data_IF_649005298274
#
_entry.id   IF_649005298274
#
_cell.length_a   1.000
_cell.length_b   1.000
_cell.length_c   1.000
_cell.angle_alpha   90.00
_cell.angle_beta   90.00
_cell.angle_gamma   90.00
#
_symmetry.space_group_name_H-M   'P 1'
#
loop_
_entity.id
_entity.type
_entity.pdbx_description
1 polymer ?
#
# COMPACT_ATOMS: atom_id res chain seq x y z
N UNK A 1 -7.82 18.96 16.75
CA UNK A 1 -7.57 17.95 15.37
C UNK A 1 -8.15 17.27 16.16
N UNK A 2 -8.93 16.25 15.74
CA UNK A 2 -9.71 15.36 15.78
C UNK A 2 -8.43 14.11 15.87
N UNK A 3 -8.13 13.30 16.60
CA UNK A 3 -7.86 12.29 16.93
C UNK A 3 -7.69 11.06 15.85
N UNK A 4 -6.77 10.15 15.37
CA UNK A 4 -7.08 9.18 14.28
C UNK A 4 -8.13 8.28 15.09
N UNK A 5 -9.29 7.79 14.45
CA UNK A 5 -9.84 6.55 14.73
C UNK A 5 -9.36 5.80 15.58
N UNK A 6 -10.11 5.00 16.91
CA UNK A 6 -9.82 3.86 17.85
C UNK A 6 -9.02 2.66 16.70
N UNK A 7 -9.38 3.05 15.98
CA UNK A 7 -9.28 1.60 15.16
C UNK A 7 -8.33 2.07 13.67
N UNK A 8 -7.33 2.89 13.84
CA UNK A 8 -6.74 3.64 12.97
C UNK A 8 -5.20 3.25 12.73
N UNK A 9 -4.14 2.91 11.61
CA UNK A 9 -2.62 2.98 12.08
C UNK A 9 -2.23 3.88 12.01
N UNK A 10 -2.69 5.17 12.14
CA UNK A 10 -2.46 6.63 11.81
C UNK A 10 -2.14 7.26 13.14
N UNK A 11 -1.04 7.95 13.05
CA UNK A 11 -0.53 8.36 14.63
C UNK A 11 0.29 7.86 15.25
N UNK A 12 0.56 8.10 16.19
CA UNK A 12 1.47 7.95 17.88
C UNK A 12 0.97 6.54 18.74
N UNK A 13 0.23 6.04 18.73
CA UNK A 13 -0.55 5.27 19.48
C UNK A 13 0.16 3.94 19.51
N UNK A 14 0.71 2.95 20.65
CA UNK A 14 0.67 1.75 20.51
C UNK A 14 0.17 0.52 19.62
N UNK A 15 -1.37 0.86 19.48
CA UNK A 15 -1.94 0.07 18.97
C UNK A 15 -1.90 0.81 17.49
N UNK A 16 -1.83 1.70 17.26
CA UNK A 16 -1.82 2.08 15.54
C UNK A 16 -0.01 1.91 15.11
N UNK A 17 0.89 1.68 16.04
CA UNK A 17 2.16 0.64 15.62
C UNK A 17 2.26 -0.34 15.50
N UNK A 18 1.07 -1.58 16.55
CA UNK A 18 0.93 -2.56 16.37
C UNK A 18 0.07 -3.25 14.75
N UNK A 19 -0.18 -2.20 14.75
CA UNK A 19 -1.10 -2.24 13.16
C UNK A 19 -0.23 -2.33 11.88
N UNK A 20 0.33 -1.13 12.36
CA UNK A 20 1.63 -0.97 10.76
C UNK A 20 2.47 -2.32 10.56
N UNK A 21 2.79 -3.11 12.31
CA UNK A 21 3.72 -4.18 11.75
C UNK A 21 2.73 -5.02 11.34
N UNK A 22 1.72 -5.64 11.95
CA UNK A 22 0.63 -6.37 10.91
C UNK A 22 0.54 -5.97 9.60
N UNK A 23 0.22 -5.02 8.95
CA UNK A 23 0.36 -4.74 7.44
C UNK A 23 1.54 -4.97 6.80
N UNK A 24 2.40 -4.43 7.61
CA UNK A 24 3.98 -4.98 6.97
C UNK A 24 4.10 -5.91 6.74
N UNK A 25 4.14 -6.92 7.56
CA UNK A 25 4.30 -8.05 8.32
C UNK A 25 3.63 -9.00 7.26
N UNK A 26 2.30 -8.53 6.45
CA UNK A 26 1.37 -9.22 5.46
C UNK A 26 2.27 -8.76 4.04
N UNK A 27 2.73 -7.49 3.76
CA UNK A 27 3.08 -6.87 2.65
C UNK A 27 4.45 -7.97 2.15
N UNK A 28 5.01 -8.31 3.30
CA UNK A 28 6.33 -8.77 3.31
C UNK A 28 6.28 -10.44 3.40
N UNK A 29 5.61 -10.55 3.78
CA UNK A 29 4.92 -12.13 3.23
C UNK A 29 4.40 -12.98 2.11
N UNK A 30 3.59 -11.35 1.84
CA UNK A 30 3.04 -11.40 -0.03
C UNK A 30 4.14 -11.34 -0.63
N UNK A 31 4.92 -10.33 -0.60
CA UNK A 31 6.23 -10.26 -1.46
C UNK A 31 7.61 -11.76 -1.35
N UNK A 32 7.42 -12.25 -0.77
CA UNK A 32 8.12 -13.21 -0.38
C UNK A 32 9.65 -13.03 -0.70
N UNK A 33 10.27 -13.94 -0.59
CA UNK A 33 12.35 -13.99 -0.33
C UNK A 33 12.79 -12.63 -1.68
N UNK A 34 12.20 -12.93 -2.50
CA UNK A 34 12.55 -11.74 -3.49
C UNK A 34 13.06 -10.35 -3.58
N UNK A 35 11.89 -9.97 -2.22
CA UNK A 35 11.75 -8.45 -1.80
C UNK A 35 12.78 -8.30 -0.76
N UNK A 36 13.70 -7.51 -1.06
CA UNK A 36 14.63 -7.24 0.06
C UNK A 36 14.40 -5.78 0.85
N UNK A 37 14.10 -5.98 2.32
CA UNK A 37 14.38 -4.77 3.09
C UNK A 37 15.00 -4.94 4.24
N UNK A 38 15.54 -3.69 4.93
CA UNK A 38 16.42 -3.69 6.10
C UNK A 38 16.14 -3.51 7.24
N UNK A 39 16.48 -3.91 8.52
CA UNK A 39 15.73 -3.87 9.70
C UNK A 39 15.32 -2.08 9.61
N UNK A 40 16.44 -1.55 9.28
CA UNK A 40 15.90 0.23 9.85
C UNK A 40 14.67 0.46 8.84
N UNK A 41 14.69 0.14 7.03
CA UNK A 41 13.29 0.17 6.54
C UNK A 41 12.32 -0.32 7.33
N UNK A 42 12.36 -1.52 7.79
CA UNK A 42 10.78 -2.71 8.34
C UNK A 42 10.71 -1.56 9.65
N UNK A 43 11.70 -0.89 10.79
CA UNK A 43 11.55 -0.01 11.63
C UNK A 43 10.56 1.36 11.30
N UNK A 44 11.17 1.85 10.07
CA UNK A 44 10.68 3.25 9.94
C UNK A 44 9.19 3.04 9.47
N UNK A 45 8.68 1.89 8.77
CA UNK A 45 7.83 2.02 8.46
C UNK A 45 6.92 1.16 9.52
N UNK A 46 6.98 0.55 10.29
CA UNK A 46 6.09 0.54 11.68
C UNK A 46 6.35 2.14 12.70
N UNK A 47 7.29 3.13 12.32
CA UNK A 47 7.18 4.25 13.27
C UNK A 47 6.32 5.23 12.64
N UNK A 48 6.71 5.19 11.25
CA UNK A 48 5.86 6.33 10.35
C UNK A 48 5.11 5.47 9.53
N UNK A 49 3.48 6.19 9.62
CA UNK A 49 2.59 5.83 8.51
C UNK A 49 2.73 6.87 7.41
N UNK A 50 3.57 7.62 7.32
CA UNK A 50 3.96 8.09 6.13
C UNK A 50 4.55 7.11 5.35
N UNK A 51 5.81 6.29 6.14
CA UNK A 51 6.63 5.62 5.34
C UNK A 51 5.86 4.05 5.23
N UNK A 52 4.76 3.85 5.75
CA UNK A 52 4.27 2.93 5.70
C UNK A 52 3.11 2.65 3.80
N UNK A 53 2.64 4.07 4.10
CA UNK A 53 1.90 5.14 2.84
C UNK A 53 2.71 4.79 1.88
N UNK A 54 3.69 5.32 1.72
CA UNK A 54 5.07 5.38 0.87
C UNK A 54 5.45 3.97 0.44
N UNK A 55 5.74 3.29 0.75
CA UNK A 55 5.53 1.59 0.27
C UNK A 55 5.00 0.93 -0.11
N UNK A 56 2.70 1.57 0.31
CA UNK A 56 2.24 0.75 -0.08
C UNK A 56 2.11 1.53 -1.81
N UNK A 57 2.09 2.85 -1.46
CA UNK A 57 2.11 3.82 -3.09
C UNK A 57 3.07 3.25 -3.97
N UNK A 58 3.82 2.80 -3.56
CA UNK A 58 5.14 2.49 -4.75
C UNK A 58 4.63 1.20 -5.34
N UNK A 59 4.45 0.09 -4.52
CA UNK A 59 3.72 -1.25 -4.42
C UNK A 59 2.36 -1.14 -5.77
N UNK A 60 1.84 -0.34 -5.79
CA UNK A 60 0.34 0.39 -6.17
C UNK A 60 0.74 0.63 -7.67
N UNK A 61 1.49 1.68 -7.57
CA UNK A 61 2.48 2.05 -8.68
C UNK A 61 3.00 0.74 -9.71
N UNK A 62 3.58 -0.10 -9.13
CA UNK A 62 4.41 -0.85 -9.74
C UNK A 62 3.27 -1.67 -10.44
N UNK A 63 2.10 -2.74 -9.96
CA UNK A 63 1.27 -3.31 -10.33
C UNK A 63 0.42 -2.47 -11.02
N UNK A 64 0.27 -1.15 -11.62
CA UNK A 64 -0.19 -0.36 -12.57
C UNK A 64 0.44 -0.23 -13.60
N UNK A 65 1.82 -0.24 -13.11
CA UNK A 65 2.79 -0.45 -14.46
C UNK A 65 2.80 -1.93 -15.00
N UNK A 66 2.47 -2.75 -14.40
CA UNK A 66 2.07 -4.21 -14.97
C UNK A 66 0.75 -4.18 -15.69
N UNK A 67 -0.21 -3.15 -15.35
CA UNK A 67 -1.54 -3.45 -15.85
C UNK A 67 -1.93 -4.36 -14.91
N UNK A 68 -1.88 -5.01 -13.89
CA UNK A 68 -2.44 -5.51 -12.60
C UNK A 68 -3.64 -4.74 -11.97
N UNK A 69 -4.38 -3.98 -12.35
CA UNK A 69 -4.82 -3.07 -11.91
C UNK A 69 -6.73 -2.20 -12.34
N UNK A 70 -7.58 -2.69 -11.32
CA UNK A 70 -8.91 -2.45 -12.74
C UNK A 70 -8.48 -0.98 -13.06
N UNK A 71 -8.75 -1.10 -14.57
CA UNK A 71 -9.12 0.13 -15.38
C UNK A 71 -10.37 0.89 -15.09
N UNK A 72 -10.82 2.45 -15.24
CA UNK A 72 -12.22 2.49 -15.06
C UNK A 72 -12.88 2.03 -16.48
N UNK A 73 -14.25 1.58 -16.56
CA UNK A 73 -14.77 1.48 -17.64
C UNK A 73 -15.02 2.78 -18.87
N UNK A 74 -14.96 2.49 -20.13
CA UNK A 74 -14.49 3.71 -21.01
C UNK A 74 -16.06 4.40 -20.63
N UNK A 75 -16.18 5.57 -20.91
CA UNK A 75 -17.09 6.78 -20.64
C UNK A 75 -17.34 7.45 -19.28
N UNK A 76 -18.28 7.36 -18.47
CA UNK A 76 -18.49 8.36 -17.54
C UNK A 76 -17.68 7.90 -16.39
N UNK A 77 -17.21 6.45 -16.08
CA UNK A 77 -16.25 6.66 -15.10
C UNK A 77 -15.09 6.84 -15.61
N UNK A 78 -14.51 6.81 -16.43
CA UNK A 78 -12.96 7.44 -17.22
C UNK A 78 -12.77 8.89 -17.52
N UNK A 79 -14.07 9.53 -17.70
CA UNK A 79 -14.33 10.72 -17.29
C UNK A 79 -14.18 11.56 -15.95
N UNK A 80 -14.47 10.74 -15.34
CA UNK A 80 -14.66 11.06 -13.55
C UNK A 80 -13.32 10.47 -13.32
N UNK A 81 -12.57 9.54 -13.70
CA UNK A 81 -11.59 9.63 -13.36
C UNK A 81 -10.10 10.56 -13.66
N UNK A 82 -10.69 11.08 -14.65
CA UNK A 82 -9.78 11.75 -14.99
C UNK A 82 -9.66 14.03 -14.23
N UNK A 83 -10.71 13.69 -13.77
CA UNK A 83 -11.33 15.12 -13.13
C UNK A 83 -10.97 15.12 -11.86
N UNK A 84 -11.73 13.48 -10.90
CA UNK A 84 -11.23 13.64 -9.77
C UNK A 84 -9.81 12.58 -9.04
N UNK A 85 -9.59 11.80 -9.98
CA UNK A 85 -8.97 11.01 -10.09
C UNK A 85 -9.05 9.48 -9.66
N UNK A 86 -8.25 8.23 -10.43
CA UNK A 86 -8.81 7.47 -9.76
C UNK A 86 -7.97 6.20 -8.78
N UNK A 87 -8.74 5.60 -8.24
CA UNK A 87 -7.88 4.76 -6.83
C UNK A 87 -7.34 3.65 -7.88
N UNK A 88 -6.63 3.22 -7.95
CA UNK A 88 -6.26 2.10 -8.51
C UNK A 88 -6.50 0.88 -7.32
N UNK A 89 -7.32 -0.34 -8.03
CA UNK A 89 -7.34 -1.36 -7.63
C UNK A 89 -7.18 -2.57 -7.84
N UNK A 90 -5.96 -3.38 -6.92
CA UNK A 90 -5.59 -4.63 -7.76
C UNK A 90 -6.45 -5.67 -7.98
N UNK A 91 -5.94 -6.02 -9.27
CA UNK A 91 -7.20 -7.13 -9.79
C UNK A 91 -6.82 -8.66 -9.30
N UNK A 92 -5.96 -8.60 -8.18
CA UNK A 92 -6.14 -10.11 -7.42
C UNK A 92 -4.67 -9.96 -6.27
N UNK A 93 -4.64 -10.81 -5.73
CA UNK A 93 -4.04 -10.81 -4.33
C UNK A 93 -2.12 -11.39 -5.11
N UNK A 94 -1.63 -11.44 -5.75
CA UNK A 94 -0.35 -11.52 -6.16
C UNK A 94 0.96 -10.52 -6.21
N UNK A 95 1.11 -10.13 -4.55
CA UNK A 95 2.81 -9.24 -4.43
C UNK A 95 3.74 -9.43 -4.84
N UNK A 96 3.99 -10.52 -4.82
CA UNK A 96 5.10 -11.58 -5.74
C UNK A 96 5.58 -11.33 -6.20
N UNK A 97 4.61 -10.66 -7.57
CA UNK A 97 4.69 -10.77 -9.16
C UNK A 97 5.05 -9.46 -9.63
N UNK A 98 5.11 -8.64 -8.29
CA UNK A 98 5.49 -7.13 -8.51
C UNK A 98 7.30 -6.90 -8.24
N UNK A 99 7.46 -7.89 -7.92
CA UNK A 99 9.10 -7.92 -7.46
C UNK A 99 10.12 -9.00 -8.20
N UNK A 100 8.87 -9.54 -9.12
CA UNK A 100 9.45 -10.42 -10.92
C UNK A 100 9.77 -9.23 -11.68
N UNK A 101 11.00 -9.11 -12.12
CA UNK A 101 11.22 -8.27 -13.07
C UNK A 101 11.76 -9.40 -14.26
#
# INVERSE_FOLDING_TARGET
MAGAPKDSYKGNSQTAHDRREHLLAGLLTGLGSAFAISPDQRQACIDSDDCLDALVCALLARAVQQHDTLQPEPGEQHHLAQTEGWIHLPTGAHLDRLVAG
#
